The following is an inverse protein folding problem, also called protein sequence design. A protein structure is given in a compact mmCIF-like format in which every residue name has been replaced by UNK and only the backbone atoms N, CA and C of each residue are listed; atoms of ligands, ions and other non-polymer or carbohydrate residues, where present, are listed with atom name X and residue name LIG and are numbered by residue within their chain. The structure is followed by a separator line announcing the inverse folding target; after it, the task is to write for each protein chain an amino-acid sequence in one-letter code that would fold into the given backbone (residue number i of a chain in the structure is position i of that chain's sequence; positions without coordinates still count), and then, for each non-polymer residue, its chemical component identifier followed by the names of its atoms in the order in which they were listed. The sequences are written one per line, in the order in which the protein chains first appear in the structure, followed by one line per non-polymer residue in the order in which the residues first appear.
data_IF_405091029382
#
_entry.id   IF_405091029382
#
_cell.length_a   1.000
_cell.length_b   1.000
_cell.length_c   1.000
_cell.angle_alpha   90.00
_cell.angle_beta   90.00
_cell.angle_gamma   90.00
#
_symmetry.space_group_name_H-M   'P 1'
#
loop_
_entity.id
_entity.type
_entity.pdbx_description
1 polymer ?
#
# COMPACT_ATOMS: atom_id res chain seq x y z
N UNK A 1 16.94 6.41 29.96
CA UNK A 1 16.20 6.88 28.90
C UNK A 1 16.19 5.67 28.37
N UNK A 2 15.01 5.01 27.65
CA UNK A 2 15.57 3.72 27.32
C UNK A 2 15.43 4.39 25.69
N UNK A 3 16.32 5.08 24.91
CA UNK A 3 16.03 4.75 23.39
C UNK A 3 15.20 3.57 22.90
N UNK A 4 14.09 3.47 22.74
CA UNK A 4 13.51 2.08 21.93
C UNK A 4 14.23 2.45 20.43
N UNK A 5 15.48 2.13 20.16
CA UNK A 5 15.62 2.52 18.40
C UNK A 5 15.27 1.31 17.61
N UNK A 6 13.99 1.88 16.70
CA UNK A 6 13.76 1.13 15.63
C UNK A 6 14.52 0.98 14.95
N UNK A 7 15.19 0.13 14.15
CA UNK A 7 16.62 0.21 13.31
C UNK A 7 16.36 0.98 12.34
N UNK A 8 15.26 0.98 12.01
CA UNK A 8 14.89 1.86 10.49
C UNK A 8 15.07 3.43 11.36
N UNK A 9 14.74 3.66 12.39
CA UNK A 9 15.14 5.12 12.77
C UNK A 9 16.80 5.14 12.83
N UNK A 10 17.41 4.46 13.56
CA UNK A 10 18.74 4.53 13.42
C UNK A 10 19.53 4.48 12.04
N UNK A 11 19.21 3.87 11.29
CA UNK A 11 19.63 4.15 9.72
C UNK A 11 18.60 5.68 9.10
N UNK A 12 17.35 5.64 8.85
CA UNK A 12 17.02 6.62 8.50
C UNK A 12 16.75 8.04 9.29
N UNK A 13 16.92 7.93 10.50
CA UNK A 13 16.59 8.71 11.72
C UNK A 13 15.25 8.99 11.71
N UNK A 14 14.73 7.96 11.36
CA UNK A 14 12.97 7.85 10.79
C UNK A 14 12.05 9.06 12.60
N UNK A 15 12.45 8.73 13.85
CA UNK A 15 12.16 8.47 15.42
C UNK A 15 12.72 10.47 15.24
N UNK A 16 13.60 10.74 14.80
CA UNK A 16 14.40 12.24 14.90
C UNK A 16 14.06 13.06 13.75
N UNK A 17 13.10 12.69 12.63
CA UNK A 17 12.57 13.25 11.35
C UNK A 17 12.00 14.27 12.00
N UNK A 18 10.91 14.71 12.71
CA UNK A 18 10.65 15.71 13.36
C UNK A 18 11.25 16.53 14.38
N UNK A 19 11.53 17.75 14.14
CA UNK A 19 12.14 19.18 14.48
C UNK A 19 11.83 18.97 15.72
N UNK A 20 12.61 19.21 17.09
CA UNK A 20 12.39 19.72 18.33
C UNK A 20 11.90 20.64 18.20
N UNK A 21 11.35 21.80 17.48
CA UNK A 21 11.04 22.75 17.31
C UNK A 21 9.49 22.49 17.01
N UNK A 22 9.00 21.50 15.77
CA UNK A 22 7.35 21.60 15.80
C UNK A 22 6.53 21.55 16.86
N UNK A 23 6.83 20.23 17.54
CA UNK A 23 5.91 19.87 18.62
C UNK A 23 6.94 19.29 19.75
N UNK A 24 6.39 19.31 20.98
CA UNK A 24 6.94 18.87 22.19
C UNK A 24 5.94 17.82 22.65
N UNK A 25 5.09 17.47 21.55
CA UNK A 25 3.57 16.46 21.75
C UNK A 25 3.67 15.24 20.86
N UNK A 26 3.92 15.87 19.46
CA UNK A 26 3.48 14.97 18.38
C UNK A 26 4.79 14.48 17.92
N UNK A 27 6.13 14.85 18.41
CA UNK A 27 7.14 14.82 17.64
C UNK A 27 7.68 13.75 16.56
N UNK A 28 6.64 12.83 16.40
CA UNK A 28 6.49 11.61 15.76
C UNK A 28 5.20 11.67 14.86
N UNK A 29 4.62 12.83 14.41
CA UNK A 29 3.27 12.99 14.18
C UNK A 29 3.17 13.37 13.61
N UNK A 30 2.61 13.59 12.02
CA UNK A 30 2.62 14.90 11.17
C UNK A 30 0.94 14.87 10.87
N UNK A 31 0.17 13.33 11.82
CA UNK A 31 -1.32 13.83 11.46
C UNK A 31 -2.22 15.48 12.02
N UNK A 32 -1.57 15.61 13.17
CA UNK A 32 -2.17 16.57 13.84
C UNK A 32 -1.53 17.77 13.94
N UNK A 33 -1.04 19.01 12.54
CA UNK A 33 -0.34 19.81 12.94
C UNK A 33 -0.44 20.98 13.60
N UNK A 34 -1.97 20.95 14.03
CA UNK A 34 -2.59 22.16 14.64
C UNK A 34 -3.49 21.84 15.36
N UNK A 35 -2.80 22.31 16.74
CA UNK A 35 -4.03 22.04 18.30
C UNK A 35 -2.94 20.41 18.49
N UNK A 36 -2.34 20.20 18.32
CA UNK A 36 -2.43 18.92 18.78
C UNK A 36 -2.10 18.44 20.34
N UNK A 37 -2.67 18.30 21.67
CA UNK A 37 -2.96 17.77 22.22
C UNK A 37 -1.96 16.92 23.10
N UNK A 38 -1.30 16.35 22.35
CA UNK A 38 -0.57 15.09 22.66
C UNK A 38 -1.02 14.00 23.72
N UNK A 39 -2.27 14.15 23.69
CA UNK A 39 -2.71 12.88 24.27
C UNK A 39 -3.19 11.70 23.44
N UNK A 40 -3.16 11.92 22.20
CA UNK A 40 -3.52 10.42 21.24
C UNK A 40 -1.98 9.82 21.63
N UNK A 41 -2.35 8.60 21.40
CA UNK A 41 -1.29 7.53 21.15
C UNK A 41 -0.24 7.30 20.74
N UNK A 42 0.08 8.02 20.00
CA UNK A 42 1.52 8.53 19.22
C UNK A 42 2.18 9.77 19.56
N UNK A 43 1.26 10.85 20.31
CA UNK A 43 1.50 11.62 21.41
C UNK A 43 2.20 11.31 22.98
N UNK A 44 1.71 10.23 23.17
CA UNK A 44 2.35 9.83 24.36
C UNK A 44 3.52 8.90 23.68
N UNK A 45 3.19 8.23 23.12
CA UNK A 45 4.40 7.12 22.32
C UNK A 45 5.72 8.34 22.27
N UNK A 46 5.57 9.30 22.01
CA UNK A 46 6.50 10.23 21.77
C UNK A 46 7.31 10.86 23.14
N UNK A 47 6.30 10.82 24.00
CA UNK A 47 6.39 11.66 25.39
C UNK A 47 7.29 10.55 26.40
N UNK A 48 6.67 9.01 26.09
CA UNK A 48 7.06 7.79 27.08
C UNK A 48 7.82 7.04 26.61
N UNK A 49 7.92 6.82 25.32
CA UNK A 49 8.31 5.80 24.30
C UNK A 49 7.38 4.79 23.66
N UNK A 50 7.96 3.65 23.15
CA UNK A 50 7.39 2.63 23.18
C UNK A 50 6.19 1.27 23.51
N UNK A 51 6.40 1.86 24.97
CA UNK A 51 5.78 1.29 25.88
C UNK A 51 4.46 1.86 26.66
N UNK A 52 4.05 3.19 25.81
CA UNK A 52 2.93 3.69 26.16
C UNK A 52 2.11 3.07 24.73
N UNK A 53 2.59 2.45 23.48
CA UNK A 53 1.36 2.15 22.60
C UNK A 53 0.47 0.98 23.10
N UNK A 54 1.66 -0.29 23.76
CA UNK A 54 0.22 -1.19 24.02
C UNK A 54 -0.46 -0.74 25.38
N UNK A 55 -0.99 -0.68 25.53
CA UNK A 55 -2.57 -0.91 26.48
C UNK A 55 -3.90 -0.25 26.36
N UNK A 56 -3.57 1.14 25.23
CA UNK A 56 -4.68 1.64 24.44
C UNK A 56 -5.53 1.23 23.88
N UNK A 57 -6.81 1.00 23.67
CA UNK A 57 -7.86 1.00 23.02
C UNK A 57 -7.74 1.83 21.89
N UNK A 58 -7.32 2.65 21.79
CA UNK A 58 -7.67 3.67 20.25
C UNK A 58 -6.30 3.74 19.65
N UNK A 59 -6.18 2.79 18.77
CA UNK A 59 -4.85 2.29 17.85
C UNK A 59 -5.25 4.49 17.06
N UNK A 60 -4.34 4.72 17.50
CA UNK A 60 -3.97 6.48 16.47
C UNK A 60 -2.96 5.52 15.36
N UNK A 61 -2.81 6.39 14.74
CA UNK A 61 -1.64 6.13 13.25
C UNK A 61 -0.37 6.37 13.69
N UNK A 62 0.22 5.50 13.48
CA UNK A 62 1.85 5.45 13.87
C UNK A 62 2.42 5.60 12.34
N UNK A 63 3.91 5.93 12.36
CA UNK A 63 4.37 6.31 10.90
C UNK A 63 5.26 5.32 10.59
N UNK A 64 6.18 4.73 11.46
CA UNK A 64 6.59 3.72 11.30
C UNK A 64 6.81 2.56 12.48
N UNK A 65 6.76 0.87 12.12
CA UNK A 65 7.00 -0.01 12.81
C UNK A 65 8.54 0.63 14.37
N UNK A 66 8.10 0.10 15.87
CA UNK A 66 9.02 0.87 16.76
C UNK A 66 9.48 -0.27 16.70
N UNK A 67 9.77 -1.59 16.24
CA UNK A 67 10.06 -3.07 17.00
C UNK A 67 11.70 -3.21 16.04
N UNK A 68 12.43 -3.36 16.81
CA UNK A 68 13.68 -3.91 16.16
C UNK A 68 13.38 -5.90 15.72
N UNK A 69 14.17 -5.57 14.61
CA UNK A 69 14.16 -6.82 14.05
C UNK A 69 15.80 -6.78 13.79
N UNK A 70 16.34 -8.37 14.44
CA UNK A 70 17.68 -8.62 14.07
C UNK A 70 18.15 -8.85 13.27
N UNK A 71 17.70 -8.44 11.70
CA UNK A 71 17.92 -8.45 10.92
C UNK A 71 17.33 -7.70 10.10
N UNK A 72 17.92 -6.18 8.97
CA UNK A 72 17.07 -5.46 8.47
C UNK A 72 18.56 -5.27 6.87
N UNK A 73 17.82 -4.24 6.07
CA UNK A 73 18.88 -4.40 4.98
C UNK A 73 19.83 -3.02 5.27
N UNK A 74 20.45 -2.66 6.54
CA UNK A 74 21.61 -2.62 6.64
C UNK A 74 22.84 -3.46 7.33
N UNK A 75 21.80 -4.78 7.04
CA UNK A 75 23.20 -5.90 7.40
C UNK A 75 23.88 -6.35 6.10
N UNK A 76 23.06 -5.83 5.16
CA UNK A 76 23.55 -6.50 3.50
C UNK A 76 24.57 -5.17 3.05
N UNK A 77 25.45 -6.08 2.43
CA UNK A 77 26.55 -5.55 1.92
C UNK A 77 26.26 -6.04 0.60
N UNK A 78 27.00 -4.92 -0.62
CA UNK A 78 27.34 -5.67 -2.20
C UNK A 78 28.45 -6.26 -2.19
N UNK A 79 28.44 -7.70 -2.18
CA UNK A 79 29.56 -8.67 -2.69
C UNK A 79 30.15 -8.34 -3.89
N UNK A 80 31.17 -8.19 -3.60
CA UNK A 80 32.51 -8.19 -5.23
C UNK A 80 32.88 -10.04 -5.68
N UNK A 81 33.17 -9.79 -6.57
CA UNK A 81 33.85 -10.91 -7.33
C UNK A 81 35.30 -11.10 -7.46
N UNK A 82 36.02 -11.70 -7.30
CA UNK A 82 37.51 -12.28 -6.98
C UNK A 82 37.53 -12.56 -7.71
N UNK A 83 37.04 -14.01 -8.60
CA UNK A 83 37.49 -14.26 -9.97
C UNK A 83 36.47 -14.31 -11.28
N UNK A 84 36.82 -13.91 -12.25
CA UNK A 84 35.72 -14.04 -13.95
C UNK A 84 34.64 -13.21 -13.29
N UNK A 85 35.03 -12.07 -13.38
CA UNK A 85 34.17 -10.80 -13.33
C UNK A 85 34.29 -10.43 -14.75
N UNK A 86 33.42 -11.58 -15.23
CA UNK A 86 32.99 -10.80 -16.79
C UNK A 86 32.39 -9.95 -17.17
N UNK A 87 32.67 -9.11 -17.72
CA UNK A 87 32.22 -7.82 -18.25
C UNK A 87 32.94 -6.73 -17.20
N UNK A 88 34.13 -7.26 -16.23
CA UNK A 88 34.88 -6.18 -16.07
C UNK A 88 36.00 -5.14 -17.11
N UNK A 89 35.45 -4.15 -17.49
CA UNK A 89 36.35 -3.65 -18.85
C UNK A 89 37.66 -2.98 -18.25
N UNK A 90 38.52 -3.09 -18.95
CA UNK A 90 39.93 -2.88 -18.96
C UNK A 90 40.11 -1.35 -18.16
N UNK A 91 39.26 -0.71 -18.17
CA UNK A 91 39.00 0.54 -18.42
C UNK A 91 38.33 1.09 -16.73
N UNK A 92 39.33 1.59 -15.82
CA UNK A 92 39.07 1.58 -14.42
C UNK A 92 38.00 2.39 -13.85
N UNK A 93 37.40 3.58 -15.13
CA UNK A 93 36.22 4.28 -15.03
C UNK A 93 35.49 3.66 -15.38
N UNK A 94 35.01 2.74 -15.90
CA UNK A 94 34.08 2.11 -16.41
C UNK A 94 33.91 0.23 -15.19
N UNK A 95 34.96 -0.10 -14.88
CA UNK A 95 34.67 -1.01 -13.81
C UNK A 95 34.63 0.13 -12.54
N UNK A 96 34.71 0.77 -12.65
CA UNK A 96 34.09 1.73 -10.72
C UNK A 96 32.36 1.83 -11.30
N UNK A 97 32.48 2.46 -12.76
CA UNK A 97 30.58 2.70 -12.75
C UNK A 97 30.65 1.98 -13.85
N UNK A 98 29.97 0.60 -13.43
CA UNK A 98 29.38 -0.47 -14.58
C UNK A 98 28.25 0.20 -15.62
N UNK A 99 27.96 0.23 -16.53
CA UNK A 99 26.38 0.03 -17.26
C UNK A 99 25.76 -0.92 -16.61
N UNK A 100 25.11 -1.27 -15.31
CA UNK A 100 23.80 -2.07 -15.47
C UNK A 100 22.64 -1.91 -16.29
N UNK A 101 22.24 -2.92 -17.19
CA UNK A 101 20.62 -2.78 -17.93
C UNK A 101 19.85 -3.10 -17.10
N UNK A 102 19.12 -2.29 -16.82
CA UNK A 102 18.08 -2.51 -15.70
C UNK A 102 16.66 -2.37 -16.24
N UNK A 103 16.69 -2.33 -17.81
CA UNK A 103 15.19 -2.55 -18.76
C UNK A 103 14.71 -3.84 -18.02
N UNK A 104 13.51 -3.96 -17.42
CA UNK A 104 12.47 -5.16 -17.33
C UNK A 104 10.98 -4.59 -18.83
N UNK A 105 10.77 -6.21 -18.69
CA UNK A 105 9.19 -6.32 -19.47
C UNK A 105 8.27 -6.89 -18.21
N UNK A 106 7.20 -6.05 -18.32
CA UNK A 106 6.08 -6.49 -17.65
C UNK A 106 5.15 -6.88 -17.48
N UNK A 107 4.00 -7.97 -17.04
CA UNK A 107 3.19 -8.35 -17.78
C UNK A 107 3.95 -10.31 -18.50
N UNK A 108 2.57 -10.79 -18.48
CA UNK A 108 3.00 -12.30 -18.65
C UNK A 108 2.82 -12.16 -20.52
N UNK A 109 1.67 -12.00 -20.93
CA UNK A 109 1.20 -12.07 -22.47
C UNK A 109 1.68 -10.92 -23.52
N UNK A 110 0.81 -9.77 -22.77
CA UNK A 110 1.58 -8.33 -23.40
C UNK A 110 2.73 -7.78 -22.31
N UNK A 111 3.31 -7.40 -23.22
CA UNK A 111 4.69 -6.84 -22.48
C UNK A 111 4.72 -5.34 -22.20
N UNK A 112 5.10 -4.73 -21.50
CA UNK A 112 4.96 -3.21 -21.26
C UNK A 112 6.75 -3.57 -20.71
N UNK A 113 7.68 -2.07 -21.35
CA UNK A 113 8.51 -2.22 -21.30
C UNK A 113 8.50 -1.15 -19.94
N UNK A 114 9.88 -1.49 -19.13
CA UNK A 114 9.77 -0.52 -18.03
C UNK A 114 11.59 -0.26 -17.83
N UNK A 115 12.00 0.96 -17.79
CA UNK A 115 13.40 1.36 -17.79
C UNK A 115 14.27 0.79 -16.55
N UNK A 116 13.43 0.50 -15.66
CA UNK A 116 13.74 0.04 -14.57
C UNK A 116 12.74 -0.69 -13.68
N UNK A 117 13.28 -1.50 -12.65
CA UNK A 117 11.89 -2.56 -11.76
C UNK A 117 11.46 -2.01 -10.73
N UNK A 118 10.57 -0.90 -10.98
CA UNK A 118 10.34 0.42 -10.01
C UNK A 118 8.96 0.09 -10.18
N UNK A 119 7.98 0.20 -9.29
CA UNK A 119 6.75 0.01 -8.89
C UNK A 119 6.44 1.23 -8.27
N UNK A 120 6.00 2.12 -8.27
CA UNK A 120 5.67 3.57 -7.72
C UNK A 120 4.52 3.16 -6.51
N UNK A 121 3.86 3.59 -5.88
CA UNK A 121 3.01 3.08 -5.16
C UNK A 121 1.76 4.18 -4.87
N UNK A 122 0.52 3.59 -4.41
CA UNK A 122 -0.62 4.36 -4.46
C UNK A 122 -0.35 5.59 -3.73
N UNK A 123 0.15 6.84 -4.41
CA UNK A 123 0.09 7.77 -3.39
C UNK A 123 -1.07 8.97 -3.83
N UNK A 124 -1.77 9.43 -3.70
CA UNK A 124 -2.79 9.58 -4.44
C UNK A 124 -3.00 11.37 -3.60
N UNK A 125 -2.27 11.52 -2.81
CA UNK A 125 -2.44 12.81 -1.88
C UNK A 125 -1.74 13.94 -1.69
N UNK A 126 -0.82 13.72 -2.25
CA UNK A 126 0.27 14.51 -2.80
C UNK A 126 0.11 15.39 -4.40
N UNK A 127 0.94 16.14 -4.56
CA UNK A 127 0.98 16.52 -6.02
C UNK A 127 1.42 15.76 -7.41
N UNK A 128 0.00 14.69 -7.16
CA UNK A 128 -1.02 13.44 -7.86
C UNK A 128 -0.37 13.70 -9.35
N UNK A 129 -0.44 14.72 -10.09
CA UNK A 129 -0.33 15.14 -11.19
C UNK A 129 1.50 15.24 -11.84
N UNK A 130 2.17 15.65 -10.83
CA UNK A 130 3.43 15.44 -11.18
C UNK A 130 3.99 14.23 -10.93
N UNK A 131 3.44 14.06 -10.01
CA UNK A 131 4.48 12.29 -9.67
C UNK A 131 3.12 11.17 -10.67
N UNK A 132 2.22 11.50 -11.50
CA UNK A 132 1.67 10.47 -12.58
C UNK A 132 2.77 11.24 -13.75
N UNK A 133 2.95 12.37 -13.75
CA UNK A 133 3.63 12.75 -15.09
C UNK A 133 5.09 12.62 -14.89
N UNK A 134 6.01 12.25 -13.65
CA UNK A 134 7.26 11.70 -12.97
C UNK A 134 7.06 10.60 -13.35
N UNK A 135 6.44 9.59 -13.54
CA UNK A 135 6.28 7.86 -13.49
C UNK A 135 6.45 7.76 -15.25
N UNK A 136 5.80 8.49 -16.00
CA UNK A 136 5.97 8.44 -17.29
C UNK A 136 6.81 8.93 -18.08
N UNK A 137 7.92 9.99 -17.82
CA UNK A 137 8.78 10.62 -17.92
C UNK A 137 9.89 9.11 -17.36
N UNK A 138 10.04 8.76 -16.75
CA UNK A 138 11.24 7.93 -15.76
C UNK A 138 10.54 6.55 -16.35
N UNK A 139 9.41 6.59 -17.22
CA UNK A 139 8.84 4.74 -17.91
C UNK A 139 9.10 3.97 -16.76
N UNK A 140 8.29 3.91 -15.89
CA UNK A 140 8.18 3.34 -14.51
C UNK A 140 6.84 2.99 -14.78
N UNK A 141 6.50 1.61 -13.28
CA UNK A 141 4.85 1.49 -13.37
C UNK A 141 4.73 2.40 -12.10
N UNK A 142 3.75 3.33 -12.14
CA UNK A 142 2.84 3.81 -10.95
C UNK A 142 1.36 3.64 -10.77
N UNK A 143 1.04 3.35 -9.16
CA UNK A 143 -0.56 2.97 -9.21
C UNK A 143 -1.21 4.04 -8.75
N UNK A 144 -2.60 4.33 -9.30
CA UNK A 144 -3.44 5.11 -9.07
C UNK A 144 -3.83 4.22 -7.65
N UNK A 145 -3.83 5.35 -6.28
CA UNK A 145 -4.50 4.41 -5.11
C UNK A 145 -5.99 4.30 -4.83
N UNK A 146 -6.55 3.55 -4.08
CA UNK A 146 -7.66 2.76 -3.41
C UNK A 146 -8.16 4.73 -3.00
N UNK A 147 -9.80 4.62 -3.03
CA UNK A 147 -10.51 5.36 -2.61
C UNK A 147 -10.30 6.53 -3.59
N UNK A 148 -9.38 6.91 -4.83
CA UNK A 148 -9.42 7.83 -5.87
C UNK A 148 -10.60 8.62 -6.00
N UNK A 149 -11.66 7.87 -6.08
CA UNK A 149 -13.09 8.17 -7.01
C UNK A 149 -13.95 8.51 -5.73
N UNK A 150 -13.78 8.02 -4.06
CA UNK A 150 -14.47 8.12 -3.35
C UNK A 150 -13.98 9.92 -2.83
N UNK A 151 -12.60 10.24 -3.44
CA UNK A 151 -12.41 11.69 -3.11
C UNK A 151 -13.00 12.89 -4.44
N UNK A 152 -13.16 12.11 -5.31
CA UNK A 152 -13.67 13.17 -6.48
C UNK A 152 -15.46 14.13 -6.17
N UNK A 153 -14.76 15.21 -6.15
CA UNK A 153 -16.24 16.47 -5.96
C UNK A 153 -17.42 15.86 -6.95
N UNK A 154 -16.74 15.63 -8.16
CA UNK A 154 -17.16 15.38 -9.48
C UNK A 154 -18.07 13.83 -9.70
N UNK A 155 -18.28 12.71 -8.78
CA UNK A 155 -18.09 11.69 -8.86
C UNK A 155 -20.05 11.30 -9.33
N UNK A 156 -20.33 10.74 -10.07
CA UNK A 156 -21.42 10.94 -10.57
C UNK A 156 -22.06 8.82 -10.54
N UNK A 157 -22.63 8.81 -9.52
CA UNK A 157 -23.39 7.28 -9.10
C UNK A 157 -24.43 6.90 -10.16
N UNK A 158 -24.88 5.82 -10.38
CA UNK A 158 -26.31 4.90 -11.04
C UNK A 158 -26.20 3.97 -10.45
N UNK A 159 -26.73 3.50 -10.19
CA UNK A 159 -27.72 2.47 -9.49
C UNK A 159 -26.42 1.95 -8.46
N UNK A 160 -25.53 2.91 -8.06
CA UNK A 160 -24.67 2.66 -7.05
C UNK A 160 -23.32 2.07 -7.44
N UNK A 161 -22.83 2.54 -8.89
CA UNK A 161 -21.95 2.33 -9.48
C UNK A 161 -21.11 3.49 -10.58
N UNK A 162 -19.95 3.81 -10.50
CA UNK A 162 -19.50 4.82 -10.81
C UNK A 162 -19.84 4.58 -12.40
N UNK A 163 -20.01 6.06 -13.28
CA UNK A 163 -20.68 6.44 -14.28
C UNK A 163 -19.20 7.40 -14.87
N UNK A 164 -19.53 8.46 -14.07
CA UNK A 164 -18.55 9.57 -13.94
C UNK A 164 -17.30 9.73 -13.00
N UNK A 165 -16.01 9.89 -13.21
CA UNK A 165 -15.74 10.62 -11.98
C UNK A 165 -14.18 11.33 -12.94
N UNK A 166 -14.59 12.59 -12.72
CA UNK A 166 -13.69 13.67 -13.67
C UNK A 166 -12.01 13.48 -13.12
N UNK A 167 -11.63 13.19 -11.67
CA UNK A 167 -10.84 13.36 -10.97
C UNK A 167 -9.93 12.07 -11.38
N UNK A 168 -10.37 11.26 -11.42
CA UNK A 168 -9.76 9.71 -11.92
C UNK A 168 -9.58 9.99 -13.58
N UNK A 169 -10.39 10.74 -14.64
CA UNK A 169 -10.07 10.93 -15.59
C UNK A 169 -8.83 11.62 -15.84
N UNK A 170 -8.59 12.82 -15.03
CA UNK A 170 -7.43 13.78 -14.67
C UNK A 170 -6.21 12.74 -14.44
N UNK A 171 -6.79 12.15 -13.78
CA UNK A 171 -5.71 11.57 -12.61
C UNK A 171 -4.55 10.44 -14.03
N UNK A 172 -5.32 9.88 -14.57
CA UNK A 172 -4.70 9.06 -16.12
C UNK A 172 -4.58 9.98 -17.45
N UNK A 173 -5.37 11.06 -17.34
CA UNK A 173 -4.70 12.04 -18.60
C UNK A 173 -3.18 12.08 -18.12
N UNK A 174 -3.06 12.56 -16.74
CA UNK A 174 -1.67 13.36 -16.49
C UNK A 174 -0.49 12.25 -16.89
N UNK A 175 -0.70 11.16 -16.32
CA UNK A 175 0.45 9.84 -17.25
C UNK A 175 0.13 10.22 -18.42
N UNK A 176 -0.56 10.17 -19.31
CA UNK A 176 -0.79 9.74 -20.59
C UNK A 176 -0.03 10.75 -21.39
N UNK A 177 -0.28 11.96 -21.07
CA UNK A 177 -0.14 13.23 -21.46
C UNK A 177 1.47 13.19 -21.75
N UNK A 178 2.48 12.11 -20.71
CA UNK A 178 3.70 11.93 -21.02
C UNK A 178 4.41 10.84 -21.03
N UNK A 179 3.42 9.88 -21.34
CA UNK A 179 3.91 8.81 -22.18
C UNK A 179 4.61 8.75 -23.43
N UNK A 180 5.91 7.89 -23.02
CA UNK A 180 7.25 8.24 -23.78
C UNK A 180 7.05 6.89 -24.54
N UNK A 181 6.62 5.35 -24.36
CA UNK A 181 6.49 4.16 -24.91
C UNK A 181 6.83 2.79 -23.49
N UNK A 182 7.04 3.29 -22.49
CA UNK A 182 7.41 3.09 -21.30
C UNK A 182 6.62 3.27 -20.49
N UNK A 183 6.65 2.14 -19.25
CA UNK A 183 5.81 2.29 -17.99
C UNK A 183 4.20 2.33 -18.32
N UNK A 184 3.07 1.97 -17.35
CA UNK A 184 2.16 1.87 -17.41
C UNK A 184 1.58 2.38 -15.48
N UNK A 185 0.04 2.84 -16.11
CA UNK A 185 -0.62 3.13 -15.03
C UNK A 185 -1.17 2.34 -14.41
N UNK A 186 -1.77 1.75 -13.56
CA UNK A 186 -2.21 0.61 -12.57
C UNK A 186 -3.01 0.91 -11.88
N UNK A 187 -4.52 0.61 -12.30
CA UNK A 187 -5.75 1.34 -11.21
C UNK A 187 -5.23 0.32 -10.35
N UNK A 188 -5.62 0.99 -8.63
CA UNK A 188 -5.83 0.26 -7.24
C UNK A 188 -7.23 -0.15 -7.53
N UNK A 189 -7.99 -1.02 -7.00
CA UNK A 189 -9.45 -1.09 -6.09
C UNK A 189 -9.17 -2.06 -4.89
N UNK A 190 -9.92 -1.53 -3.91
CA UNK A 190 -9.90 -1.86 -2.21
C UNK A 190 -11.90 -2.40 -2.93
N UNK A 191 -12.24 -3.23 -1.46
CA UNK A 191 -13.27 -3.59 -1.14
C UNK A 191 -14.49 -2.35 -1.49
N UNK A 192 -14.33 -0.97 -1.13
CA UNK A 192 -15.38 -0.26 -1.60
C UNK A 192 -15.37 0.04 -3.05
N UNK A 193 -14.05 0.17 -3.79
CA UNK A 193 -14.32 0.59 -5.09
C UNK A 193 -14.73 -0.41 -5.71
N UNK A 194 -14.11 -2.39 -5.78
CA UNK A 194 -15.20 -3.06 -5.93
C UNK A 194 -16.51 -2.97 -6.36
N UNK A 195 -17.25 -2.70 -5.16
CA UNK A 195 -18.35 -2.51 -4.63
C UNK A 195 -19.02 -1.31 -5.83
N UNK A 196 -18.75 -0.17 -5.95
CA UNK A 196 -18.93 0.65 -6.85
C UNK A 196 -18.40 0.43 -8.39
N UNK A 197 -17.77 -0.59 -8.89
CA UNK A 197 -17.30 -0.92 -10.12
C UNK A 197 -16.00 0.18 -10.85
N UNK A 198 -15.58 0.64 -9.90
CA UNK A 198 -14.36 1.73 -10.41
C UNK A 198 -13.13 1.25 -11.26
N UNK A 199 -12.76 -0.21 -10.93
CA UNK A 199 -12.08 -0.81 -11.87
C UNK A 199 -12.94 -1.37 -13.37
N UNK A 200 -14.17 -1.14 -13.18
CA UNK A 200 -14.78 -1.96 -14.71
C UNK A 200 -14.93 -0.67 -15.34
N UNK A 201 -15.47 0.68 -14.87
CA UNK A 201 -15.53 2.05 -15.00
C UNK A 201 -14.15 2.69 -15.86
N UNK A 202 -13.05 2.57 -15.10
CA UNK A 202 -11.97 2.65 -15.68
C UNK A 202 -11.44 1.77 -16.61
N UNK A 203 -11.39 0.35 -16.80
CA UNK A 203 -11.02 -0.34 -18.30
C UNK A 203 -11.96 0.60 -19.27
N UNK A 204 -13.41 0.16 -18.77
CA UNK A 204 -14.70 0.40 -19.95
C UNK A 204 -14.71 2.13 -20.52
N UNK A 205 -14.50 2.98 -19.69
CA UNK A 205 -14.63 4.14 -20.13
C UNK A 205 -13.22 5.20 -20.48
N UNK A 206 -12.28 4.67 -19.29
CA UNK A 206 -11.13 5.84 -19.83
C UNK A 206 -9.87 5.21 -20.12
N UNK A 207 -10.09 3.39 -20.85
CA UNK A 207 -9.37 2.37 -21.40
C UNK A 207 -8.10 2.43 -20.48
N UNK A 208 -8.21 1.99 -19.71
CA UNK A 208 -7.09 2.03 -18.60
C UNK A 208 -6.98 0.30 -18.50
N UNK A 209 -5.65 0.03 -19.07
CA UNK A 209 -5.13 -1.80 -19.45
C UNK A 209 -4.77 -2.18 -18.01
N UNK A 210 -4.19 -1.51 -17.09
CA UNK A 210 -3.26 -2.37 -16.25
C UNK A 210 -4.33 -2.34 -14.75
N UNK A 211 -4.90 -3.12 -14.15
CA UNK A 211 -5.84 -2.97 -13.02
C UNK A 211 -4.70 -4.26 -12.16
N UNK A 212 -5.14 -3.41 -10.10
CA UNK A 212 -4.64 -4.27 -9.13
C UNK A 212 -6.09 -4.25 -8.43
N UNK A 213 -6.03 -5.71 -7.69
CA UNK A 213 -7.16 -6.01 -6.72
C UNK A 213 -6.26 -6.41 -5.56
N UNK A 214 -6.94 -5.28 -4.40
CA UNK A 214 -5.93 -5.14 -3.06
C UNK A 214 -6.53 -5.67 -2.06
N UNK A 215 -5.99 -6.40 -1.39
CA UNK A 215 -6.29 -7.43 -0.09
C UNK A 215 -5.76 -6.66 0.84
N UNK A 216 -4.76 -5.96 1.33
CA UNK A 216 -4.11 -5.61 1.96
C UNK A 216 -3.02 -5.24 1.60
N UNK A 217 -2.14 -4.20 2.95
CA UNK A 217 -0.89 -3.60 2.72
C UNK A 217 0.17 -3.33 3.90
N UNK A 218 1.07 -4.01 3.97
CA UNK A 218 1.94 -3.68 4.85
C UNK A 218 1.98 -4.07 6.15
N UNK A 219 1.31 -3.39 7.53
CA UNK A 219 0.94 -3.51 8.42
C UNK A 219 -0.43 -3.76 8.62
N UNK A 220 -1.02 -3.44 7.78
CA UNK A 220 -2.16 -3.10 8.01
C UNK A 220 -2.82 -4.84 7.01
N UNK A 221 -3.10 -6.24 7.71
CA UNK A 221 -4.06 -6.47 7.28
C UNK A 221 -5.33 -6.70 7.35
N UNK A 222 -6.27 -5.76 7.77
CA UNK A 222 -7.27 -4.76 7.42
C UNK A 222 -7.14 -3.74 6.79
N UNK A 223 -8.11 -2.79 5.74
CA UNK A 223 -8.15 -1.63 5.60
C UNK A 223 -8.03 -0.72 6.89
N UNK A 224 -7.44 0.09 6.26
CA UNK A 224 -6.99 1.51 6.97
C UNK A 224 -8.35 1.68 7.58
N UNK A 225 -7.63 2.64 9.33
CA UNK A 225 -8.98 3.11 9.76
C UNK A 225 -9.00 4.75 9.35
N UNK A 226 -10.70 5.68 9.12
CA UNK A 226 -10.76 6.74 8.84
C UNK A 226 -11.26 7.49 9.91
N UNK A 227 -11.20 8.85 10.12
CA UNK A 227 -12.02 9.51 11.54
C UNK A 227 -12.92 10.09 11.06
N UNK A 228 -14.51 9.84 11.56
CA UNK A 228 -15.76 10.67 11.15
C UNK A 228 -16.23 10.90 11.99
N UNK A 229 -15.83 12.57 12.46
CA UNK A 229 -16.79 13.55 13.10
C UNK A 229 -17.74 13.61 13.89
N UNK A 230 -19.07 13.62 12.31
CA UNK A 230 -19.89 13.40 12.33
C UNK A 230 -20.91 11.91 12.75
N UNK A 231 -21.75 12.12 13.80
CA UNK A 231 -22.47 10.61 14.35
C UNK A 231 -23.50 10.24 13.37
N UNK A 232 -23.92 10.94 12.51
CA UNK A 232 -24.84 10.79 11.40
C UNK A 232 -24.19 9.98 10.32
N UNK A 233 -22.44 10.74 9.94
CA UNK A 233 -22.19 9.95 9.00
C UNK A 233 -21.38 8.38 9.61
N UNK A 234 -21.47 8.19 10.63
CA UNK A 234 -20.77 7.02 11.84
C UNK A 234 -21.89 6.06 11.42
N UNK A 235 -23.08 6.85 11.70
CA UNK A 235 -24.52 5.41 12.00
C UNK A 235 -24.50 4.85 10.41
N UNK A 236 -24.52 5.78 9.82
CA UNK A 236 -24.13 5.50 7.66
C UNK A 236 -23.65 4.40 7.65
N UNK A 237 -22.42 4.56 8.09
CA UNK A 237 -21.12 3.44 7.82
C UNK A 237 -21.33 2.47 8.72
N UNK A 238 -21.69 2.59 10.17
CA UNK A 238 -22.67 1.36 10.67
C UNK A 238 -22.90 0.06 9.87
N UNK A 239 -24.09 1.04 9.64
CA UNK A 239 -25.47 0.34 8.85
C UNK A 239 -24.90 -0.35 7.08
N UNK A 240 -23.75 0.04 7.13
CA UNK A 240 -23.38 -0.34 5.59
C UNK A 240 -22.57 -1.63 6.30
N UNK A 241 -22.13 -1.90 7.33
CA UNK A 241 -21.67 -2.79 8.00
C UNK A 241 -20.16 -2.74 8.21
N UNK A 242 -19.70 -1.69 8.24
CA UNK A 242 -18.26 -1.18 8.78
C UNK A 242 -18.33 -0.97 10.24
N UNK A 243 -17.40 -1.96 10.80
CA UNK A 243 -16.78 -1.62 11.91
C UNK A 243 -16.50 -0.34 12.67
N UNK A 244 -17.43 0.67 13.48
CA UNK A 244 -17.73 2.46 13.55
C UNK A 244 -17.47 2.34 15.15
N UNK A 245 -16.12 2.77 16.06
CA UNK A 245 -15.84 3.06 17.09
C UNK A 245 -15.47 4.23 17.44
N UNK A 246 -15.94 4.36 18.92
CA UNK A 246 -17.07 3.78 19.77
C UNK A 246 -18.20 3.66 18.94
N UNK A 247 -19.19 2.94 19.44
CA UNK A 247 -20.22 2.68 18.76
C UNK A 247 -21.13 3.92 18.73
N UNK A 248 -21.38 4.20 17.29
CA UNK A 248 -22.64 5.25 17.08
C UNK A 248 -24.16 4.98 17.64
N UNK A 249 -24.33 4.09 17.58
CA UNK A 249 -25.52 3.72 17.63
C UNK A 249 -25.68 3.61 19.74
N UNK A 250 -24.79 3.05 20.56
CA UNK A 250 -25.11 3.47 21.89
C UNK A 250 -25.68 4.74 22.32
N UNK A 251 -26.56 4.46 22.96
CA UNK A 251 -27.60 5.93 23.30
C UNK A 251 -26.26 6.72 24.36
N UNK A 252 -25.81 6.47 25.26
CA UNK A 252 -24.49 7.15 26.17
C UNK A 252 -23.70 7.71 25.18
N UNK A 253 -22.97 7.66 23.97
CA UNK A 253 -22.52 7.56 23.42
C UNK A 253 -22.86 8.64 22.54
N UNK A 254 -24.06 8.74 21.88
CA UNK A 254 -24.70 9.27 21.57
C UNK A 254 -25.57 10.57 21.85
N UNK A 255 -26.02 10.82 23.46
CA UNK A 255 -25.46 11.68 23.70
C UNK A 255 -25.00 12.76 24.81
N UNK A 256 -23.80 11.48 24.41
CA UNK A 256 -22.37 12.70 24.91
C UNK A 256 -22.26 13.12 24.33
N UNK A 257 -22.55 12.19 22.18
CA UNK A 257 -21.69 13.62 21.26
C UNK A 257 -22.41 14.75 21.21
N UNK A 258 -24.40 14.77 21.54
CA UNK A 258 -25.06 16.02 21.48
C UNK A 258 -24.79 16.85 22.38
N UNK A 259 -24.23 16.43 23.70
CA UNK A 259 -23.85 17.55 24.70
C UNK A 259 -22.00 18.09 24.46
N UNK A 260 -22.07 17.90 23.15
CA UNK A 260 -20.68 18.44 22.94
C UNK A 260 -19.08 17.76 24.14
N UNK A 261 -19.78 16.72 24.56
CA UNK A 261 -18.85 16.09 25.04
C UNK A 261 -17.87 14.60 24.25
N UNK A 262 -18.73 14.45 23.13
CA UNK A 262 -18.16 13.71 22.10
C UNK A 262 -17.10 13.27 21.85
N UNK A 263 -16.77 11.85 21.41
CA UNK A 263 -15.12 11.74 20.74
C UNK A 263 -15.21 11.65 19.24
N UNK A 264 -14.42 11.72 18.49
CA UNK A 264 -14.57 11.67 17.17
C UNK A 264 -14.60 9.32 16.70
N UNK A 265 -15.59 9.36 15.77
CA UNK A 265 -15.60 7.92 15.49
C UNK A 265 -14.61 7.66 14.36
N UNK A 266 -13.86 6.24 14.63
CA UNK A 266 -13.20 5.31 14.00
C UNK A 266 -13.99 4.24 12.91
N UNK A 267 -13.72 4.47 11.81
CA UNK A 267 -14.58 3.97 10.88
C UNK A 267 -13.38 2.79 10.53
N UNK A 268 -13.29 1.30 10.50
CA UNK A 268 -12.42 0.76 9.98
C UNK A 268 -12.98 0.14 8.72
N UNK A 269 -11.86 0.50 8.30
CA UNK A 269 -12.13 -0.65 6.83
C UNK A 269 -12.60 -1.72 6.27
N UNK A 270 -13.10 -2.53 5.64
CA UNK A 270 -13.25 -4.14 4.96
C UNK A 270 -12.60 -4.76 4.21
N UNK A 271 -11.80 -5.63 4.38
CA UNK A 271 -11.49 -6.86 3.72
C UNK A 271 -12.21 -7.18 2.68
N UNK A 272 -12.21 -7.20 1.26
CA UNK A 272 -12.65 -8.53 0.47
C UNK A 272 -13.07 -9.48 0.95
N UNK A 273 -13.98 -9.99 0.65
CA UNK A 273 -14.07 -11.71 1.15
C UNK A 273 -13.90 -12.79 -0.01
N UNK A 274 -12.76 -12.71 -0.45
CA UNK A 274 -12.41 -13.50 -1.66
C UNK A 274 -12.03 -14.67 -1.41
N UNK A 275 -12.84 -15.62 -2.07
CA UNK A 275 -12.52 -17.24 -1.90
C UNK A 275 -11.44 -17.38 -3.49
N UNK A 276 -10.86 -18.69 -3.64
CA UNK A 276 -10.25 -18.46 -4.69
C UNK A 276 -11.17 -18.74 -6.07
N UNK A 277 -12.18 -19.24 -6.49
CA UNK A 277 -13.04 -18.92 -7.27
C UNK A 277 -13.69 -17.44 -7.83
N UNK A 278 -13.97 -17.08 -6.64
CA UNK A 278 -14.52 -15.53 -6.42
C UNK A 278 -13.32 -14.95 -7.75
N UNK A 279 -11.62 -14.81 -7.17
CA UNK A 279 -10.88 -14.60 -7.51
C UNK A 279 -10.46 -14.74 -8.89
N UNK A 280 -10.88 -15.95 -8.84
CA UNK A 280 -10.26 -16.47 -10.84
C UNK A 280 -10.81 -16.35 -11.78
N UNK A 281 -12.70 -16.22 -11.08
CA UNK A 281 -13.88 -15.21 -12.01
C UNK A 281 -13.57 -14.09 -12.05
N UNK A 282 -13.25 -13.32 -11.11
CA UNK A 282 -13.17 -11.56 -11.12
C UNK A 282 -12.18 -11.05 -12.27
N UNK A 283 -11.20 -11.93 -12.24
CA UNK A 283 -9.76 -11.64 -13.04
C UNK A 283 -10.23 -12.00 -14.57
N UNK A 284 -10.80 -13.27 -14.83
CA UNK A 284 -11.29 -13.23 -15.91
C UNK A 284 -12.08 -12.36 -16.30
N UNK A 285 -13.14 -11.72 -15.64
CA UNK A 285 -14.11 -10.86 -15.76
C UNK A 285 -13.65 -9.39 -16.21
N UNK A 286 -12.71 -8.96 -15.74
CA UNK A 286 -11.66 -8.05 -16.05
C UNK A 286 -11.08 -7.80 -17.29
N UNK A 287 -10.38 -9.16 -17.51
CA UNK A 287 -9.59 -9.42 -18.69
C UNK A 287 -10.85 -9.51 -20.03
N UNK A 288 -11.61 -9.79 -20.09
CA UNK A 288 -12.73 -9.49 -20.76
C UNK A 288 -13.45 -8.44 -20.68
N UNK A 289 -13.33 -7.58 -19.80
CA UNK A 289 -13.80 -6.37 -19.57
C UNK A 289 -12.75 -5.50 -20.77
N UNK A 290 -11.60 -5.99 -20.87
CA UNK A 290 -10.28 -5.47 -22.20
C UNK A 290 -8.90 -4.84 -21.22
N UNK A 291 -9.19 -5.16 -19.96
CA UNK A 291 -7.76 -5.37 -19.08
C UNK A 291 -6.59 -6.17 -19.48
N UNK A 292 -5.94 -5.70 -20.17
CA UNK A 292 -4.63 -6.22 -20.35
C UNK A 292 -3.80 -7.16 -19.39
N UNK A 293 -3.52 -6.40 -18.37
CA UNK A 293 -2.69 -6.71 -17.38
C UNK A 293 -3.38 -6.83 -15.88
N UNK A 294 -3.36 -7.73 -15.01
CA UNK A 294 -4.78 -8.05 -13.79
C UNK A 294 -3.24 -8.36 -12.64
N UNK A 295 -3.29 -7.22 -11.60
CA UNK A 295 -2.36 -8.08 -10.46
C UNK A 295 -3.44 -7.61 -9.34
N UNK A 296 -2.07 -8.37 -8.11
CA UNK A 296 -2.68 -8.43 -7.29
C UNK A 296 -2.06 -7.33 -5.95
N UNK A 297 -2.50 -7.14 -4.94
CA UNK A 297 -1.90 -6.44 -4.15
C UNK A 297 -1.81 -7.12 -2.02
N UNK A 298 -1.34 -7.69 -1.90
CA UNK A 298 -1.46 -8.15 -0.60
C UNK A 298 -0.21 -7.35 0.67
N UNK A 299 -0.70 -7.83 1.81
CA UNK A 299 0.23 -7.90 3.16
C UNK A 299 0.82 -8.53 3.36
N UNK A 300 1.95 -8.65 4.30
CA UNK A 300 2.24 -9.78 4.75
C UNK A 300 2.24 -10.91 6.01
N UNK A 301 1.12 -11.37 4.97
CA UNK A 301 0.59 -12.72 5.75
C UNK A 301 1.76 -13.97 5.87
N UNK A 302 1.36 -14.91 6.78
CA UNK A 302 1.58 -16.09 7.17
C UNK A 302 2.48 -17.23 5.34
N UNK A 303 3.31 -17.64 5.65
CA UNK A 303 3.73 -18.55 4.32
C UNK A 303 2.88 -19.44 3.76
N UNK A 304 1.71 -19.74 4.56
CA UNK A 304 0.82 -20.69 3.66
C UNK A 304 -0.03 -20.05 3.02
N UNK A 305 -0.33 -18.71 3.59
CA UNK A 305 -1.14 -17.61 2.57
C UNK A 305 -0.17 -17.17 1.45
N UNK A 306 0.98 -16.20 2.10
CA UNK A 306 1.78 -16.69 0.72
C UNK A 306 1.85 -17.36 -0.62
N UNK A 307 1.84 -18.83 -0.19
CA UNK A 307 1.56 -19.73 -1.43
C UNK A 307 0.33 -19.88 -1.64
N UNK A 308 -0.66 -19.40 -0.70
CA UNK A 308 -1.99 -19.57 -1.53
C UNK A 308 -2.53 -18.86 -2.70
N UNK A 309 -2.22 -17.75 -2.49
CA UNK A 309 -2.21 -16.39 -3.40
C UNK A 309 -1.35 -16.44 -4.27
N UNK A 310 0.08 -16.96 -4.54
CA UNK A 310 0.61 -17.18 -5.87
C UNK A 310 0.30 -18.17 -6.51
N UNK A 311 -0.11 -19.80 -6.22
CA UNK A 311 -0.93 -20.52 -6.41
C UNK A 311 -2.55 -19.99 -7.33
N UNK A 312 -3.10 -19.10 -6.45
CA UNK A 312 -4.38 -18.73 -7.42
C UNK A 312 -4.06 -17.76 -8.50
N UNK A 313 -3.00 -16.69 -8.07
CA UNK A 313 -2.69 -15.76 -9.15
C UNK A 313 -2.04 -16.56 -10.31
N UNK A 314 -1.63 -18.30 -10.05
CA UNK A 314 -0.51 -18.58 -11.19
C UNK A 314 -2.46 -19.21 -12.12
N UNK A 315 -2.68 -19.92 -11.06
CA UNK A 315 -4.17 -20.05 -11.64
C UNK A 315 -4.83 -19.27 -12.58
N UNK A 316 -5.29 -18.21 -12.36
CA UNK A 316 -5.86 -16.82 -12.96
C UNK A 316 -5.18 -16.51 -13.92
N UNK A 317 -4.25 -16.42 -13.91
CA UNK A 317 -2.78 -15.98 -14.67
C UNK A 317 -3.03 -14.17 -14.98
N UNK A 318 -2.61 -14.07 -13.59
CA UNK A 318 -2.39 -12.98 -12.71
C UNK A 318 -0.90 -12.30 -13.18
N UNK A 319 -0.63 -11.21 -13.36
CA UNK A 319 0.36 -10.45 -14.24
C UNK A 319 1.45 -10.33 -13.40
N UNK A 320 0.89 -9.33 -11.61
CA UNK A 320 1.79 -9.20 -11.00
C UNK A 320 1.13 -9.60 -9.71
N UNK A 321 1.86 -9.94 -8.18
CA UNK A 321 1.49 -10.31 -7.28
C UNK A 321 2.80 -8.83 -6.08
N UNK A 322 2.18 -8.08 -6.00
CA UNK A 322 2.95 -7.01 -4.84
C UNK A 322 2.66 -7.47 -3.54
N UNK A 323 4.02 -8.08 -2.90
CA UNK A 323 3.42 -8.16 -1.26
C UNK A 323 4.20 -6.78 -0.65
N UNK A 324 3.77 -6.50 0.26
CA UNK A 324 3.85 -5.70 1.20
C UNK A 324 4.16 -6.12 2.61
N UNK A 325 5.81 -5.84 2.69
CA UNK A 325 6.53 -6.32 4.10
C UNK A 325 5.67 -5.37 5.38
N UNK A 326 5.84 -6.22 6.70
CA UNK A 326 6.08 -5.41 8.06
C UNK A 326 7.19 -4.75 7.94
N UNK A 327 6.93 -3.41 8.72
CA UNK A 327 7.83 -2.37 8.90
C UNK A 327 6.97 -1.26 7.55
N UNK A 328 6.62 -1.24 6.41
CA UNK A 328 6.08 -0.45 5.48
C UNK A 328 4.95 0.04 6.27
N UNK A 329 5.20 1.34 6.68
CA UNK A 329 4.06 2.68 7.15
C UNK A 329 3.03 2.58 6.62
N UNK A 330 1.57 2.81 6.77
CA UNK A 330 0.83 3.83 6.26
C UNK A 330 0.10 4.73 7.33
N UNK A 331 -0.04 6.07 7.16
CA UNK A 331 -0.08 6.90 8.26
C UNK A 331 -1.66 6.59 8.69
N UNK A 332 -2.17 5.14 8.34
CA UNK A 332 -4.03 5.08 8.93
C UNK A 332 -3.76 3.69 9.41
N UNK A 333 -2.61 3.24 9.71
CA UNK A 333 -2.46 1.76 10.46
C UNK A 333 -2.48 1.77 11.84
N UNK A 334 -3.43 0.81 12.67
CA UNK A 334 -3.11 0.76 14.09
C UNK A 334 -2.16 0.31 14.34
N UNK A 335 -1.65 1.22 15.58
CA UNK A 335 -0.25 0.89 16.14
C UNK A 335 0.55 -0.82 16.71
N UNK A 336 -0.83 -1.78 17.04
CA UNK A 336 -0.50 -3.16 17.06
C UNK A 336 -0.37 -3.93 15.53
N UNK A 337 -1.02 -3.30 14.82
CA UNK A 337 -0.71 -4.06 13.25
C UNK A 337 0.51 -3.31 12.56
N UNK A 338 1.26 -2.05 12.92
CA UNK A 338 2.19 -2.07 12.76
C UNK A 338 3.60 -2.45 13.42
N UNK A 339 3.27 -3.08 14.65
CA UNK A 339 4.29 -3.31 15.36
C UNK A 339 3.92 -4.98 15.58
N UNK A 340 3.17 -5.33 15.77
CA UNK A 340 2.94 -6.36 16.20
C UNK A 340 2.38 -8.18 14.47
N UNK A 341 1.89 -6.90 13.47
CA UNK A 341 1.70 -8.17 12.51
C UNK A 341 2.09 -8.16 11.09
N UNK A 342 2.28 -9.41 11.05
CA UNK A 342 3.07 -9.40 9.49
C UNK A 342 4.37 -10.05 9.32
N UNK A 343 4.75 -10.44 8.66
CA UNK A 343 6.35 -10.64 7.76
C UNK A 343 7.08 -9.88 8.04
N UNK A 344 8.04 -9.10 8.46
CA UNK A 344 9.19 -8.11 8.29
C UNK A 344 9.42 -8.54 6.75
N UNK A 345 10.16 -7.26 5.80
CA UNK A 345 10.06 -7.36 4.64
C UNK A 345 11.35 -8.25 4.23
N UNK A 346 12.51 -8.42 5.00
CA UNK A 346 13.41 -8.92 4.81
C UNK A 346 13.15 -10.49 4.88
N UNK A 347 12.95 -10.85 5.76
CA UNK A 347 12.39 -12.51 5.78
C UNK A 347 11.15 -12.67 4.56
N UNK A 348 10.16 -11.70 4.08
CA UNK A 348 9.44 -12.03 3.09
C UNK A 348 9.88 -12.01 1.97
N UNK A 349 11.34 -11.69 1.17
CA UNK A 349 11.45 -11.82 0.49
C UNK A 349 12.35 -13.20 -0.24
N UNK A 350 13.08 -13.84 1.61
CA UNK A 350 13.81 -14.77 1.24
C UNK A 350 12.87 -15.89 0.93
N UNK A 351 11.30 -15.41 2.20
CA UNK A 351 10.40 -16.68 2.00
C UNK A 351 9.58 -16.83 0.22
N UNK A 352 9.26 -15.39 -0.08
CA UNK A 352 9.20 -15.47 -1.33
C UNK A 352 9.75 -15.91 -2.38
N UNK A 353 11.12 -16.06 -2.66
CA UNK A 353 12.02 -16.23 -3.52
C UNK A 353 12.35 -17.93 -3.52
N UNK A 354 11.99 -18.87 -2.04
CA UNK A 354 12.10 -20.36 -1.97
C UNK A 354 10.78 -20.86 -2.47
N UNK A 355 9.43 -19.93 -2.17
CA UNK A 355 8.22 -20.38 -2.72
C UNK A 355 8.92 -20.12 -4.33
N UNK A 356 8.70 -19.25 -5.04
CA UNK A 356 8.70 -19.07 -6.34
C UNK A 356 9.46 -19.92 -6.76
N UNK A 357 10.96 -20.03 -6.37
CA UNK A 357 11.61 -21.15 -7.11
C UNK A 357 11.25 -22.63 -6.80
N UNK A 358 10.45 -23.28 -5.97
CA UNK A 358 9.96 -24.37 -5.41
C UNK A 358 8.63 -24.54 -7.16
N UNK A 359 7.75 -23.52 -6.75
CA UNK A 359 6.65 -23.34 -7.79
C UNK A 359 7.14 -23.18 -9.55
N UNK A 360 8.43 -22.85 -9.97
CA UNK A 360 9.01 -23.04 -11.28
C UNK A 360 9.83 -24.47 -11.02
N UNK A 361 9.94 -24.89 -10.01
CA UNK A 361 10.64 -26.50 -10.47
C UNK A 361 9.21 -27.52 -10.99
N UNK A 362 8.00 -27.33 -10.22
CA UNK A 362 6.65 -27.88 -10.28
C UNK A 362 5.88 -27.58 -12.07
N UNK A 363 6.52 -26.43 -12.64
CA UNK A 363 6.21 -25.62 -13.56
C UNK A 363 5.10 -25.37 -13.27
N UNK A 364 4.72 -24.50 -12.58
CA UNK A 364 3.56 -23.34 -12.24
C UNK A 364 4.03 -22.80 -13.14
N UNK A 365 3.14 -21.28 -14.10
CA UNK A 365 3.00 -20.49 -14.32
C UNK A 365 3.11 -19.48 -13.02
N UNK A 366 4.26 -18.61 -13.18
CA UNK A 366 4.35 -17.60 -12.06
C UNK A 366 4.14 -16.44 -12.74
N UNK A 367 3.70 -15.66 -11.91
CA UNK A 367 2.93 -14.05 -11.69
C UNK A 367 4.82 -13.40 -11.76
N UNK A 368 4.77 -12.04 -11.84
CA UNK A 368 5.92 -11.55 -11.28
C UNK A 368 5.45 -11.13 -10.44
N UNK A 369 6.76 -10.41 -9.17
CA UNK A 369 6.25 -10.36 -8.37
C UNK A 369 7.21 -9.13 -7.38
N UNK A 370 6.56 -7.98 -6.68
CA UNK A 370 7.22 -7.50 -6.49
C UNK A 370 7.11 -6.95 -4.92
N UNK A 371 7.86 -6.45 -4.01
CA UNK A 371 8.35 -6.70 -2.90
C UNK A 371 7.96 -5.19 -2.22
N UNK A 372 7.60 -4.52 -1.27
CA UNK A 372 7.28 -3.14 -0.72
C UNK A 372 7.65 -3.54 0.84
N UNK A 373 7.58 -2.39 1.10
CA UNK A 373 7.56 -2.34 3.02
C UNK A 373 8.47 -1.41 3.54
#
# INVERSE_FOLDING_TARGET
MSYSPSLGSSISHTKMRTPEHISDFSGMCAVCTVNCTGTCEIGLSAIRGSEAIYPFETDINQFASEKNYPLDFSHFNINGRVFGASGCPEDAYAATFPKADINIEFGINNKIKLKAPIVLPAMAKLNWKDYYAGAALAGVLVVIGEDAVAKDKGLVLENGKVVSSPLLEEMVSAFREYYNGYGDIILQGNYDDENLGVLDYAISKLGVKSVELKFGQASKGIQGMSRVKDIEAALKFQNMGYLVYPDPSDPVIAENYRNGKGQVFEKIGKLPMWNEELLVNRVAELKKLGAEHVSFKTGPFDPKNLIRILKIASKAGVDLVTFDGAGGGSGNSPCKMMNEWGTPTVYMESILYNILKRMKEKNYPLPQVAVAG
#
